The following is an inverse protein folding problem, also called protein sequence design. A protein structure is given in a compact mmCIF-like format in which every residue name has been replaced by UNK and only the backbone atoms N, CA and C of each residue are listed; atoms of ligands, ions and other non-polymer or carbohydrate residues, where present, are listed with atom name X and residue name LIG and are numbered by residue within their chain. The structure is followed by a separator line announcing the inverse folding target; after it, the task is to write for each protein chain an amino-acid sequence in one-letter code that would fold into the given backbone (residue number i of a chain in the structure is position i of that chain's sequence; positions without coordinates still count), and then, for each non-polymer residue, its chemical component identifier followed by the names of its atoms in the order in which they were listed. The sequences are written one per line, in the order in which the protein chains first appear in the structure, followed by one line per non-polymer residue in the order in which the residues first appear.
data_IF_854384264425
#
_entry.id   IF_854384264425
#
_cell.length_a   1.000
_cell.length_b   1.000
_cell.length_c   1.000
_cell.angle_alpha   90.00
_cell.angle_beta   90.00
_cell.angle_gamma   90.00
#
_symmetry.space_group_name_H-M   'P 1'
#
loop_
_entity.id
_entity.type
_entity.pdbx_description
1 polymer ?
2 non-polymer ?
3 water ?
#
# COMPACT_ATOMS: atom_id res chain seq x y z
N UNK A 25 35.58 30.32 7.94
CA UNK A 25 34.88 29.25 7.13
C UNK A 25 33.71 28.54 7.86
N UNK A 26 33.62 28.72 9.20
CA UNK A 26 32.39 28.43 9.98
C UNK A 26 31.13 28.97 9.28
N UNK A 27 31.17 30.25 8.96
CA UNK A 27 29.95 30.97 8.59
C UNK A 27 29.32 30.62 7.22
N UNK A 28 30.09 30.03 6.29
CA UNK A 28 29.49 29.42 5.08
C UNK A 28 28.81 28.09 5.45
N UNK A 29 29.42 27.34 6.37
CA UNK A 29 28.84 26.07 6.82
C UNK A 29 27.56 26.28 7.63
N UNK A 30 27.59 27.22 8.57
CA UNK A 30 26.40 27.58 9.35
C UNK A 30 25.33 28.13 8.42
N UNK A 31 25.71 29.01 7.51
CA UNK A 31 24.76 29.58 6.54
C UNK A 31 24.19 28.49 5.64
N UNK A 32 24.97 27.41 5.41
CA UNK A 32 24.54 26.30 4.57
C UNK A 32 23.54 25.43 5.36
N UNK A 33 23.79 25.14 6.64
CA UNK A 33 22.79 24.51 7.52
C UNK A 33 21.47 25.32 7.54
N UNK A 34 21.61 26.64 7.59
CA UNK A 34 20.46 27.54 7.59
C UNK A 34 19.72 27.48 6.27
N UNK A 35 20.47 27.41 5.15
CA UNK A 35 19.83 27.36 3.82
C UNK A 35 18.99 26.12 3.70
N UNK A 36 19.60 24.99 4.00
CA UNK A 36 18.94 23.68 4.08
C UNK A 36 17.55 23.74 4.72
N UNK A 37 17.46 24.39 5.87
CA UNK A 37 16.24 24.45 6.67
C UNK A 37 15.19 25.37 6.09
N UNK A 38 15.62 26.50 5.57
CA UNK A 38 14.72 27.39 4.82
C UNK A 38 14.16 26.70 3.58
N UNK A 39 14.99 25.88 2.91
CA UNK A 39 14.56 25.16 1.71
C UNK A 39 13.59 24.07 2.06
N UNK A 40 13.96 23.20 3.00
CA UNK A 40 13.02 22.20 3.51
C UNK A 40 11.69 22.88 3.92
N UNK A 41 11.77 23.90 4.77
CA UNK A 41 10.55 24.62 5.24
C UNK A 41 9.77 25.29 4.11
N UNK A 42 10.46 25.87 3.16
CA UNK A 42 9.79 26.48 2.01
C UNK A 42 9.15 25.46 1.11
N UNK A 43 9.87 24.40 0.81
CA UNK A 43 9.33 23.31 -0.03
C UNK A 43 8.08 22.72 0.64
N UNK A 44 8.19 22.38 1.91
CA UNK A 44 7.05 21.89 2.70
C UNK A 44 5.81 22.78 2.60
N UNK A 45 5.99 24.09 2.73
CA UNK A 45 4.86 25.03 2.63
C UNK A 45 4.24 25.01 1.22
N UNK A 46 5.06 25.23 0.22
CA UNK A 46 4.61 25.35 -1.15
C UNK A 46 4.05 24.02 -1.72
N UNK A 47 4.82 22.94 -1.63
CA UNK A 47 4.28 21.62 -2.01
C UNK A 47 3.10 21.19 -1.15
N UNK A 48 3.09 21.60 0.13
CA UNK A 48 1.92 21.43 0.99
C UNK A 48 0.64 21.96 0.39
N UNK A 49 0.70 23.16 -0.17
CA UNK A 49 -0.51 23.85 -0.68
C UNK A 49 -0.91 23.44 -2.07
N UNK A 50 0.07 23.23 -2.95
CA UNK A 50 -0.22 23.05 -4.38
C UNK A 50 0.28 21.70 -4.95
N UNK A 51 0.90 20.84 -4.13
CA UNK A 51 1.39 19.53 -4.58
C UNK A 51 2.77 19.60 -5.22
N UNK A 52 3.53 18.51 -5.10
CA UNK A 52 4.85 18.34 -5.75
C UNK A 52 4.87 18.91 -7.17
N UNK A 53 3.93 18.43 -7.98
CA UNK A 53 3.87 18.75 -9.41
C UNK A 53 3.79 20.23 -9.74
N UNK A 54 2.95 20.97 -9.01
CA UNK A 54 2.66 22.37 -9.36
C UNK A 54 3.74 23.40 -8.96
N UNK A 55 4.72 23.03 -8.14
CA UNK A 55 5.78 23.97 -7.77
C UNK A 55 7.15 23.42 -8.10
N UNK A 56 7.94 24.28 -8.72
CA UNK A 56 9.28 23.92 -9.16
C UNK A 56 10.29 24.44 -8.18
N UNK A 57 11.46 23.88 -8.26
CA UNK A 57 12.49 24.16 -7.30
C UNK A 57 13.04 25.61 -7.38
N UNK A 58 13.02 26.23 -8.58
CA UNK A 58 13.41 27.65 -8.62
C UNK A 58 12.51 28.55 -7.79
N UNK A 59 11.21 28.33 -7.88
CA UNK A 59 10.24 29.07 -7.07
C UNK A 59 10.50 28.91 -5.56
N UNK A 60 10.90 27.70 -5.14
CA UNK A 60 11.22 27.45 -3.73
C UNK A 60 12.49 28.24 -3.31
N UNK A 61 13.44 28.38 -4.21
CA UNK A 61 14.69 29.06 -3.89
C UNK A 61 14.45 30.54 -3.63
N UNK A 62 13.65 31.15 -4.50
CA UNK A 62 13.12 32.49 -4.27
C UNK A 62 12.42 32.63 -2.91
N UNK A 63 11.49 31.71 -2.63
CA UNK A 63 10.72 31.68 -1.37
C UNK A 63 11.66 31.63 -0.15
N UNK A 64 12.73 30.88 -0.25
CA UNK A 64 13.74 30.98 0.76
C UNK A 64 14.60 32.22 0.44
N UNK A 65 15.67 32.45 1.20
CA UNK A 65 16.51 33.64 0.94
C UNK A 65 17.80 33.30 0.26
N UNK A 66 17.65 32.33 -0.64
CA UNK A 66 18.68 31.59 -1.31
C UNK A 66 18.79 31.63 -2.86
N UNK A 67 20.00 31.38 -3.33
CA UNK A 67 20.37 31.24 -4.73
C UNK A 67 20.25 29.76 -5.16
N UNK A 68 20.26 29.52 -6.48
CA UNK A 68 20.21 28.19 -7.06
C UNK A 68 21.42 27.34 -6.67
N UNK A 69 22.60 27.93 -6.74
CA UNK A 69 23.85 27.27 -6.32
C UNK A 69 23.86 26.86 -4.87
N UNK A 70 23.28 27.71 -4.00
CA UNK A 70 23.11 27.37 -2.56
C UNK A 70 22.18 26.16 -2.38
N UNK A 71 21.12 26.14 -3.17
CA UNK A 71 20.23 24.99 -3.26
C UNK A 71 20.92 23.70 -3.74
N UNK A 72 21.69 23.82 -4.82
CA UNK A 72 22.32 22.64 -5.44
C UNK A 72 23.62 22.22 -4.81
N UNK A 73 24.19 23.04 -3.93
CA UNK A 73 25.23 22.52 -3.03
C UNK A 73 24.61 21.66 -1.94
N UNK A 74 23.33 21.88 -1.64
CA UNK A 74 22.65 21.17 -0.56
C UNK A 74 21.69 20.05 -0.97
N UNK A 75 21.15 20.10 -2.20
CA UNK A 75 20.25 19.06 -2.68
C UNK A 75 20.54 18.75 -4.15
N UNK A 76 20.78 17.49 -4.48
CA UNK A 76 21.12 17.07 -5.85
C UNK A 76 20.01 17.34 -6.89
N UNK A 77 18.75 17.10 -6.53
CA UNK A 77 17.60 17.34 -7.42
C UNK A 77 16.28 17.42 -6.66
N UNK A 78 15.19 17.68 -7.40
CA UNK A 78 13.86 17.90 -6.85
C UNK A 78 13.46 16.81 -5.84
N UNK A 79 13.64 15.56 -6.26
CA UNK A 79 13.24 14.44 -5.44
C UNK A 79 14.04 14.32 -4.14
N UNK A 80 15.31 14.70 -4.16
CA UNK A 80 16.13 14.65 -2.92
C UNK A 80 15.59 15.61 -1.86
N UNK A 81 15.19 16.79 -2.30
CA UNK A 81 14.63 17.80 -1.42
C UNK A 81 13.29 17.33 -0.92
N UNK A 82 12.53 16.74 -1.83
CA UNK A 82 11.25 16.13 -1.43
C UNK A 82 11.39 15.05 -0.37
N UNK A 83 12.44 14.24 -0.45
CA UNK A 83 12.64 13.17 0.52
C UNK A 83 12.86 13.76 1.89
N UNK A 84 13.62 14.85 1.97
CA UNK A 84 13.83 15.55 3.26
C UNK A 84 12.58 16.18 3.80
N UNK A 85 11.74 16.71 2.91
CA UNK A 85 10.42 17.21 3.29
C UNK A 85 9.59 16.08 3.93
N UNK A 86 9.62 14.90 3.34
CA UNK A 86 8.88 13.75 3.90
C UNK A 86 9.37 13.39 5.28
N UNK A 87 10.69 13.32 5.47
CA UNK A 87 11.25 13.04 6.79
C UNK A 87 10.74 13.97 7.88
N UNK A 88 10.67 15.25 7.57
CA UNK A 88 10.26 16.27 8.54
C UNK A 88 8.74 16.17 8.77
N UNK A 89 7.96 15.97 7.73
CA UNK A 89 6.51 15.80 7.88
C UNK A 89 6.20 14.53 8.67
N UNK A 90 6.93 13.45 8.41
CA UNK A 90 6.80 12.22 9.21
C UNK A 90 7.18 12.39 10.68
N UNK A 91 8.32 13.01 10.97
CA UNK A 91 8.70 13.36 12.35
C UNK A 91 7.49 13.95 13.07
N UNK A 92 6.88 14.98 12.49
CA UNK A 92 5.67 15.60 13.08
C UNK A 92 4.40 14.74 13.12
N UNK A 93 4.18 13.90 12.10
CA UNK A 93 3.05 12.97 12.12
C UNK A 93 3.27 11.97 13.25
N UNK A 94 4.50 11.47 13.38
CA UNK A 94 4.81 10.59 14.48
C UNK A 94 4.60 11.34 15.79
N UNK A 95 5.12 12.56 15.89
CA UNK A 95 5.03 13.36 17.12
C UNK A 95 3.60 13.59 17.52
N UNK A 96 2.77 14.03 16.58
CA UNK A 96 1.34 14.20 16.84
C UNK A 96 0.65 12.92 17.31
N UNK A 97 0.93 11.82 16.64
CA UNK A 97 0.35 10.51 17.00
C UNK A 97 0.51 10.25 18.49
N UNK A 98 1.76 10.25 18.94
CA UNK A 98 2.10 10.05 20.36
C UNK A 98 1.49 11.10 21.31
N UNK A 99 1.38 12.35 20.85
CA UNK A 99 0.68 13.41 21.58
C UNK A 99 -0.82 13.14 21.71
N UNK A 100 -1.51 12.79 20.63
CA UNK A 100 -2.96 12.56 20.67
C UNK A 100 -3.31 11.35 21.55
N UNK A 101 -2.54 10.27 21.38
CA UNK A 101 -2.71 9.04 22.15
C UNK A 101 -2.49 9.27 23.67
N UNK A 102 -1.40 9.96 24.04
CA UNK A 102 -1.15 10.33 25.43
C UNK A 102 -2.24 11.24 25.99
N UNK A 103 -2.68 12.20 25.18
CA UNK A 103 -3.71 13.14 25.59
C UNK A 103 -5.10 12.52 25.74
N UNK A 104 -5.34 11.36 25.10
CA UNK A 104 -6.64 10.70 25.17
C UNK A 104 -6.91 10.11 26.58
N UNK A 105 -5.84 9.83 27.32
CA UNK A 105 -5.98 9.29 28.66
C UNK A 105 -6.47 7.85 28.63
N UNK A 106 -5.83 7.04 27.80
CA UNK A 106 -6.21 5.67 27.61
C UNK A 106 -5.63 4.87 28.77
N UNK A 107 -6.54 4.21 29.49
CA UNK A 107 -6.23 3.34 30.60
C UNK A 107 -5.37 2.14 30.15
N UNK A 108 -5.89 1.37 29.21
CA UNK A 108 -5.32 0.09 28.85
C UNK A 108 -4.78 0.08 27.43
N UNK A 109 -3.93 -0.91 27.07
CA UNK A 109 -3.50 -1.05 25.68
C UNK A 109 -4.62 -1.10 24.64
N UNK A 110 -5.79 -1.62 25.01
CA UNK A 110 -6.89 -1.67 24.08
C UNK A 110 -7.38 -0.28 23.71
N UNK A 111 -7.51 0.58 24.72
CA UNK A 111 -7.95 1.95 24.49
C UNK A 111 -6.87 2.74 23.79
N UNK A 112 -5.61 2.40 24.10
CA UNK A 112 -4.44 2.99 23.46
C UNK A 112 -4.50 2.80 21.94
N UNK A 113 -4.69 1.53 21.54
CA UNK A 113 -4.91 1.15 20.14
C UNK A 113 -6.12 1.85 19.52
N UNK A 114 -7.19 1.93 20.28
CA UNK A 114 -8.41 2.56 19.80
C UNK A 114 -8.17 4.07 19.49
N UNK A 115 -7.48 4.74 20.40
CA UNK A 115 -7.08 6.13 20.24
C UNK A 115 -6.10 6.33 19.09
N UNK A 116 -5.11 5.44 19.00
CA UNK A 116 -4.14 5.48 17.92
C UNK A 116 -4.83 5.48 16.55
N UNK A 117 -5.87 4.68 16.32
CA UNK A 117 -6.53 4.70 15.00
C UNK A 117 -7.29 6.01 14.76
N UNK A 118 -7.96 6.54 15.79
CA UNK A 118 -8.63 7.84 15.67
C UNK A 118 -7.59 8.90 15.33
N UNK A 119 -6.48 8.90 16.09
CA UNK A 119 -5.41 9.86 15.87
C UNK A 119 -4.92 9.86 14.43
N UNK A 120 -4.69 8.67 13.87
CA UNK A 120 -4.18 8.55 12.51
C UNK A 120 -5.19 9.06 11.47
N UNK A 121 -6.47 8.91 11.77
CA UNK A 121 -7.49 9.47 10.86
C UNK A 121 -7.54 11.00 10.89
N UNK A 122 -7.24 11.62 12.04
CA UNK A 122 -7.19 13.09 12.10
C UNK A 122 -5.93 13.66 11.41
N UNK A 123 -4.78 13.11 11.77
CA UNK A 123 -3.49 13.54 11.23
C UNK A 123 -3.37 13.35 9.72
N UNK A 124 -3.77 12.19 9.22
CA UNK A 124 -3.76 11.95 7.78
C UNK A 124 -4.75 12.85 7.05
N UNK A 125 -5.77 13.32 7.76
CA UNK A 125 -6.73 14.29 7.25
C UNK A 125 -6.27 15.71 7.11
N UNK A 126 -5.31 16.14 7.94
CA UNK A 126 -4.54 17.37 7.71
C UNK A 126 -4.12 17.51 6.25
N UNK A 127 -4.63 18.54 5.54
CA UNK A 127 -4.30 18.69 4.10
C UNK A 127 -2.83 18.69 3.72
N UNK A 128 -1.94 19.11 4.62
CA UNK A 128 -0.49 19.02 4.30
C UNK A 128 -0.08 17.57 4.19
N UNK A 129 -0.52 16.76 5.14
CA UNK A 129 -0.16 15.35 5.19
C UNK A 129 -0.77 14.67 3.97
N UNK A 130 -2.08 14.86 3.80
CA UNK A 130 -2.81 14.36 2.66
C UNK A 130 -2.05 14.57 1.33
N UNK A 131 -1.56 15.79 1.13
CA UNK A 131 -0.91 16.16 -0.09
C UNK A 131 0.48 15.52 -0.24
N UNK A 132 1.30 15.69 0.78
CA UNK A 132 2.73 15.32 0.70
C UNK A 132 2.93 13.84 0.88
N UNK A 133 2.26 13.28 1.87
CA UNK A 133 2.45 11.92 2.27
C UNK A 133 1.50 11.00 1.52
N UNK A 134 0.20 11.28 1.57
CA UNK A 134 -0.76 10.33 0.95
C UNK A 134 -0.78 10.37 -0.57
N UNK A 135 -0.57 11.54 -1.19
CA UNK A 135 -0.68 11.66 -2.65
C UNK A 135 0.66 11.72 -3.37
N UNK A 136 1.50 12.67 -2.99
CA UNK A 136 2.76 12.88 -3.70
C UNK A 136 3.81 11.79 -3.45
N UNK A 137 3.97 11.41 -2.18
CA UNK A 137 5.10 10.58 -1.80
C UNK A 137 5.16 9.23 -2.53
N UNK A 138 4.01 8.56 -2.67
CA UNK A 138 3.99 7.32 -3.45
C UNK A 138 4.47 7.46 -4.91
N UNK A 139 4.17 8.59 -5.54
CA UNK A 139 4.59 8.83 -6.90
C UNK A 139 6.08 9.18 -6.98
N UNK A 140 6.55 9.98 -6.02
CA UNK A 140 7.90 10.55 -6.12
C UNK A 140 8.92 9.54 -5.66
N UNK A 141 8.66 8.93 -4.52
CA UNK A 141 9.39 7.74 -4.08
C UNK A 141 8.79 6.60 -4.87
N UNK A 142 9.46 5.47 -4.97
CA UNK A 142 8.81 4.33 -5.61
C UNK A 142 7.67 3.74 -4.78
N UNK A 143 7.31 2.51 -5.11
CA UNK A 143 6.62 1.64 -4.17
C UNK A 143 7.59 1.37 -3.04
N UNK A 144 8.79 0.96 -3.44
CA UNK A 144 9.87 0.58 -2.54
C UNK A 144 10.12 1.68 -1.52
N UNK A 145 10.48 2.85 -2.02
CA UNK A 145 10.71 4.03 -1.18
C UNK A 145 9.57 4.35 -0.24
N UNK A 146 8.33 4.24 -0.73
CA UNK A 146 7.17 4.59 0.08
C UNK A 146 6.90 3.58 1.19
N UNK A 147 7.05 2.30 0.86
CA UNK A 147 6.96 1.24 1.88
C UNK A 147 7.88 1.53 3.06
N UNK A 148 9.13 1.83 2.75
CA UNK A 148 10.13 2.15 3.78
C UNK A 148 9.78 3.27 4.72
N UNK A 149 9.07 4.27 4.22
CA UNK A 149 8.67 5.41 5.04
C UNK A 149 7.67 4.95 6.10
N UNK A 150 6.59 4.29 5.72
CA UNK A 150 5.66 3.76 6.73
C UNK A 150 6.36 2.78 7.66
N UNK A 151 7.23 1.93 7.11
CA UNK A 151 8.02 1.01 7.93
C UNK A 151 8.78 1.78 9.06
N UNK A 152 9.70 2.67 8.67
CA UNK A 152 10.47 3.51 9.60
C UNK A 152 9.63 4.10 10.71
N UNK A 153 8.50 4.71 10.37
CA UNK A 153 7.79 5.60 11.28
C UNK A 153 6.75 4.87 12.11
N UNK A 154 5.84 4.18 11.46
CA UNK A 154 4.78 3.46 12.17
C UNK A 154 5.25 2.14 12.84
N UNK A 155 5.93 1.27 12.08
CA UNK A 155 6.11 -0.15 12.49
C UNK A 155 6.40 -0.42 13.97
N UNK A 156 7.42 0.23 14.50
CA UNK A 156 7.77 0.10 15.91
C UNK A 156 6.64 0.49 16.85
N UNK A 157 6.02 1.65 16.60
CA UNK A 157 4.89 2.10 17.41
C UNK A 157 3.75 1.06 17.41
N UNK A 158 3.52 0.46 16.24
CA UNK A 158 2.46 -0.52 16.08
C UNK A 158 2.79 -1.85 16.76
N UNK A 159 4.03 -2.30 16.61
CA UNK A 159 4.51 -3.48 17.33
C UNK A 159 4.51 -3.29 18.83
N UNK A 160 4.84 -2.08 19.25
CA UNK A 160 4.77 -1.67 20.66
C UNK A 160 3.36 -1.91 21.22
N UNK A 161 2.38 -1.17 20.70
CA UNK A 161 0.97 -1.26 21.14
C UNK A 161 0.44 -2.71 21.24
N UNK A 162 0.74 -3.49 20.21
CA UNK A 162 0.31 -4.87 20.09
C UNK A 162 0.92 -5.71 21.20
N UNK A 163 2.22 -5.54 21.45
CA UNK A 163 2.94 -6.36 22.44
C UNK A 163 2.35 -6.05 23.82
N UNK A 164 1.98 -4.80 24.05
CA UNK A 164 1.35 -4.40 25.30
C UNK A 164 -0.04 -4.99 25.47
N UNK A 165 -0.81 -5.00 24.38
CA UNK A 165 -2.11 -5.65 24.37
C UNK A 165 -1.98 -7.15 24.63
N UNK A 166 -0.98 -7.79 24.03
CA UNK A 166 -0.74 -9.22 24.28
C UNK A 166 -0.33 -9.46 25.72
N UNK A 167 0.71 -8.75 26.16
CA UNK A 167 1.22 -8.88 27.55
C UNK A 167 0.18 -8.53 28.61
N UNK A 168 -0.80 -7.68 28.30
CA UNK A 168 -1.92 -7.36 29.20
C UNK A 168 -3.11 -8.30 29.09
N UNK A 169 -2.98 -9.37 28.30
CA UNK A 169 -4.08 -10.31 28.09
C UNK A 169 -5.25 -9.82 27.23
N UNK A 170 -5.17 -8.60 26.69
CA UNK A 170 -6.24 -8.03 25.85
C UNK A 170 -6.17 -8.48 24.40
N UNK A 171 -5.21 -9.34 24.07
CA UNK A 171 -4.99 -9.82 22.72
C UNK A 171 -4.28 -11.15 22.78
N UNK A 172 -4.75 -12.10 22.00
CA UNK A 172 -4.14 -13.43 21.91
C UNK A 172 -2.68 -13.33 21.50
N UNK A 173 -1.84 -14.17 22.10
CA UNK A 173 -0.46 -14.30 21.70
C UNK A 173 -0.47 -14.79 20.27
N UNK A 174 0.26 -14.05 19.44
CA UNK A 174 0.28 -14.16 18.01
C UNK A 174 1.62 -13.66 17.57
N UNK A 175 2.06 -14.06 16.37
CA UNK A 175 3.24 -13.43 15.79
C UNK A 175 2.97 -11.94 15.57
N UNK A 176 3.80 -11.10 16.17
CA UNK A 176 3.56 -9.68 16.36
C UNK A 176 3.81 -8.85 15.10
N UNK A 177 4.87 -9.16 14.35
CA UNK A 177 5.23 -8.34 13.19
C UNK A 177 4.26 -8.53 12.01
N UNK A 178 3.86 -9.77 11.71
CA UNK A 178 2.83 -9.97 10.70
C UNK A 178 1.54 -9.21 10.94
N UNK A 179 1.01 -9.29 12.16
CA UNK A 179 -0.17 -8.55 12.53
C UNK A 179 0.05 -7.08 12.31
N UNK A 180 1.14 -6.56 12.85
CA UNK A 180 1.52 -5.14 12.70
C UNK A 180 1.61 -4.76 11.23
N UNK A 181 2.33 -5.57 10.49
CA UNK A 181 2.54 -5.33 9.10
C UNK A 181 1.19 -5.21 8.39
N UNK A 182 0.28 -6.14 8.69
CA UNK A 182 -1.05 -6.16 8.09
C UNK A 182 -1.91 -4.94 8.52
N UNK A 183 -1.87 -4.57 9.79
CA UNK A 183 -2.61 -3.44 10.26
C UNK A 183 -2.16 -2.14 9.54
N UNK A 184 -0.87 -2.02 9.29
CA UNK A 184 -0.32 -0.89 8.58
C UNK A 184 -0.84 -0.82 7.15
N UNK A 185 -0.92 -1.97 6.50
CA UNK A 185 -1.55 -2.03 5.19
C UNK A 185 -3.00 -1.55 5.18
N UNK A 186 -3.75 -1.93 6.22
CA UNK A 186 -5.14 -1.55 6.39
C UNK A 186 -5.26 -0.06 6.63
N UNK A 187 -4.44 0.49 7.53
CA UNK A 187 -4.51 1.90 7.91
C UNK A 187 -4.10 2.84 6.79
N UNK A 188 -3.00 2.53 6.12
CA UNK A 188 -2.53 3.32 4.99
C UNK A 188 -3.58 3.33 3.89
N UNK A 189 -4.23 2.20 3.63
CA UNK A 189 -5.28 2.14 2.61
C UNK A 189 -6.52 2.94 3.05
N UNK A 190 -6.84 2.90 4.34
CA UNK A 190 -7.94 3.67 4.87
C UNK A 190 -7.74 5.13 4.54
N UNK A 191 -6.56 5.65 4.91
CA UNK A 191 -6.24 7.07 4.75
C UNK A 191 -6.30 7.52 3.29
N UNK A 192 -5.81 6.67 2.40
CA UNK A 192 -5.77 6.98 0.97
C UNK A 192 -7.11 6.85 0.27
N UNK A 193 -7.94 5.96 0.78
CA UNK A 193 -9.31 5.88 0.34
C UNK A 193 -10.06 7.18 0.62
N UNK A 194 -9.85 7.70 1.82
CA UNK A 194 -10.39 8.99 2.25
C UNK A 194 -9.79 10.12 1.39
N UNK A 195 -8.47 10.21 1.40
CA UNK A 195 -7.74 11.25 0.69
C UNK A 195 -8.25 11.49 -0.74
N UNK A 196 -8.65 10.40 -1.40
CA UNK A 196 -9.07 10.42 -2.78
C UNK A 196 -10.59 10.39 -2.95
N UNK A 197 -11.37 10.53 -1.88
CA UNK A 197 -12.81 10.22 -1.93
C UNK A 197 -13.60 11.33 -2.59
N UNK A 198 -14.73 10.97 -3.23
CA UNK A 198 -15.68 11.99 -3.75
C UNK A 198 -16.25 12.86 -2.62
N UNK A 199 -16.58 12.23 -1.48
CA UNK A 199 -17.08 12.91 -0.28
C UNK A 199 -16.21 12.56 0.94
N UNK A 200 -15.06 13.25 1.10
CA UNK A 200 -14.08 12.89 2.15
C UNK A 200 -14.51 12.90 3.63
N UNK A 201 -15.50 13.71 4.01
CA UNK A 201 -15.89 13.76 5.43
C UNK A 201 -16.76 12.55 5.78
N UNK A 202 -17.45 12.05 4.75
CA UNK A 202 -18.26 10.85 4.87
C UNK A 202 -17.39 9.61 4.89
N UNK A 203 -16.49 9.52 3.92
CA UNK A 203 -15.52 8.41 3.83
C UNK A 203 -14.68 8.25 5.10
N UNK A 204 -14.37 9.35 5.80
CA UNK A 204 -13.63 9.29 7.07
C UNK A 204 -14.44 8.62 8.16
N UNK A 205 -15.74 8.88 8.17
CA UNK A 205 -16.63 8.42 9.22
C UNK A 205 -16.85 6.91 9.11
N UNK A 206 -17.13 6.47 7.90
CA UNK A 206 -17.40 5.08 7.58
C UNK A 206 -16.19 4.19 7.78
N UNK A 207 -15.05 4.65 7.28
CA UNK A 207 -13.76 4.00 7.45
C UNK A 207 -13.36 3.95 8.91
N UNK A 208 -13.66 5.02 9.66
CA UNK A 208 -13.51 4.97 11.11
C UNK A 208 -14.27 3.80 11.72
N UNK A 209 -15.57 3.63 11.40
CA UNK A 209 -16.35 2.52 12.00
C UNK A 209 -15.82 1.16 11.58
N UNK A 210 -15.54 1.02 10.29
CA UNK A 210 -14.85 -0.16 9.77
C UNK A 210 -13.60 -0.59 10.58
N UNK A 211 -12.70 0.35 10.84
CA UNK A 211 -11.46 0.04 11.56
C UNK A 211 -11.78 -0.35 13.02
N UNK A 212 -12.66 0.41 13.63
CA UNK A 212 -13.15 0.17 14.98
C UNK A 212 -13.71 -1.28 15.14
N UNK A 213 -14.58 -1.68 14.21
CA UNK A 213 -15.11 -3.06 14.20
C UNK A 213 -14.01 -4.13 14.04
N UNK A 214 -13.08 -3.85 13.17
CA UNK A 214 -11.98 -4.76 12.86
C UNK A 214 -11.13 -5.01 14.08
N UNK A 215 -10.87 -3.96 14.86
CA UNK A 215 -10.00 -4.10 16.03
C UNK A 215 -10.81 -4.53 17.24
N UNK A 216 -12.02 -3.99 17.45
CA UNK A 216 -12.94 -4.50 18.48
C UNK A 216 -13.28 -6.00 18.31
N UNK A 217 -13.14 -6.53 17.10
CA UNK A 217 -13.27 -7.95 16.84
C UNK A 217 -12.17 -8.81 17.40
N UNK A 218 -10.93 -8.31 17.38
CA UNK A 218 -9.76 -9.06 17.88
C UNK A 218 -9.47 -8.81 19.34
N UNK A 219 -9.77 -7.62 19.81
CA UNK A 219 -9.39 -7.24 21.17
C UNK A 219 -10.39 -7.79 22.14
N UNK A 220 -9.83 -8.48 23.13
CA UNK A 220 -10.56 -9.00 24.26
C UNK A 220 -11.26 -7.88 25.02
N UNK A 221 -10.59 -6.75 25.23
CA UNK A 221 -11.20 -5.59 25.89
C UNK A 221 -11.30 -4.41 24.96
N UNK B 31 -5.49 -8.80 -38.07
CA UNK B 31 -4.44 -9.87 -38.14
C UNK B 31 -3.32 -9.66 -37.09
N UNK B 32 -3.08 -8.40 -36.73
CA UNK B 32 -2.11 -8.04 -35.67
C UNK B 32 -2.49 -8.46 -34.22
N UNK B 33 -3.76 -8.81 -34.02
CA UNK B 33 -4.23 -9.46 -32.79
C UNK B 33 -3.37 -10.68 -32.40
N UNK B 34 -3.01 -11.48 -33.39
CA UNK B 34 -2.12 -12.62 -33.22
C UNK B 34 -0.72 -12.22 -32.72
N UNK B 35 -0.17 -11.13 -33.27
CA UNK B 35 1.18 -10.66 -32.88
C UNK B 35 1.17 -10.28 -31.40
N UNK B 36 0.21 -9.43 -31.05
CA UNK B 36 -0.08 -9.03 -29.68
C UNK B 36 0.04 -10.20 -28.67
N UNK B 37 -0.62 -11.31 -29.01
CA UNK B 37 -0.77 -12.46 -28.11
C UNK B 37 0.52 -13.26 -28.00
N UNK B 38 1.22 -13.42 -29.11
CA UNK B 38 2.53 -14.06 -29.09
C UNK B 38 3.54 -13.26 -28.24
N UNK B 39 3.44 -11.93 -28.32
CA UNK B 39 4.33 -11.05 -27.54
C UNK B 39 3.99 -11.09 -26.05
N UNK B 40 2.71 -10.87 -25.75
CA UNK B 40 2.24 -11.00 -24.38
C UNK B 40 2.66 -12.36 -23.81
N UNK B 41 2.38 -13.45 -24.53
CA UNK B 41 2.77 -14.81 -24.06
C UNK B 41 4.28 -14.97 -23.79
N UNK B 42 5.08 -14.46 -24.71
CA UNK B 42 6.51 -14.53 -24.55
C UNK B 42 7.01 -13.69 -23.39
N UNK B 43 6.52 -12.45 -23.31
CA UNK B 43 6.88 -11.55 -22.21
C UNK B 43 6.55 -12.17 -20.86
N UNK B 44 5.31 -12.62 -20.72
CA UNK B 44 4.87 -13.30 -19.50
C UNK B 44 5.78 -14.44 -19.06
N UNK B 45 6.18 -15.29 -20.01
CA UNK B 45 7.07 -16.40 -19.68
C UNK B 45 8.44 -15.92 -19.21
N UNK B 46 9.08 -15.09 -20.03
CA UNK B 46 10.44 -14.63 -19.73
C UNK B 46 10.51 -13.72 -18.50
N UNK B 47 9.71 -12.67 -18.44
CA UNK B 47 9.63 -11.84 -17.22
C UNK B 47 9.15 -12.62 -16.01
N UNK B 48 8.28 -13.62 -16.23
CA UNK B 48 7.91 -14.58 -15.19
C UNK B 48 9.09 -15.21 -14.48
N UNK B 49 10.05 -15.68 -15.28
CA UNK B 49 11.19 -16.44 -14.77
C UNK B 49 12.33 -15.57 -14.23
N UNK B 50 12.62 -14.46 -14.90
CA UNK B 50 13.79 -13.68 -14.58
C UNK B 50 13.52 -12.22 -14.17
N UNK B 51 12.25 -11.81 -14.07
CA UNK B 51 11.88 -10.43 -13.69
C UNK B 51 11.94 -9.42 -14.82
N UNK B 52 11.09 -8.39 -14.74
CA UNK B 52 11.08 -7.26 -15.72
C UNK B 52 12.49 -6.84 -16.12
N UNK B 53 13.30 -6.54 -15.10
CA UNK B 53 14.63 -5.96 -15.29
C UNK B 53 15.57 -6.81 -16.15
N UNK B 54 15.60 -8.12 -15.92
CA UNK B 54 16.58 -9.00 -16.57
C UNK B 54 16.32 -9.39 -18.03
N UNK B 55 15.14 -9.12 -18.56
CA UNK B 55 14.86 -9.43 -19.95
C UNK B 55 14.42 -8.19 -20.71
N UNK B 56 15.01 -8.02 -21.88
CA UNK B 56 14.73 -6.90 -22.76
C UNK B 56 13.81 -7.33 -23.86
N UNK B 57 13.22 -6.34 -24.49
CA UNK B 57 12.18 -6.59 -25.44
C UNK B 57 12.65 -7.28 -26.73
N UNK B 58 13.91 -7.07 -27.15
CA UNK B 58 14.38 -7.83 -28.33
C UNK B 58 14.36 -9.33 -28.10
N UNK B 59 14.80 -9.77 -26.93
CA UNK B 59 14.77 -11.18 -26.57
C UNK B 59 13.34 -11.75 -26.62
N UNK B 60 12.37 -10.96 -26.17
CA UNK B 60 10.96 -11.37 -26.21
C UNK B 60 10.45 -11.50 -27.66
N UNK B 61 10.94 -10.65 -28.56
CA UNK B 61 10.47 -10.65 -29.93
C UNK B 61 10.90 -11.93 -30.62
N UNK B 62 12.16 -12.30 -30.43
CA UNK B 62 12.69 -13.60 -30.85
C UNK B 62 11.84 -14.77 -30.30
N UNK B 63 11.59 -14.74 -29.00
CA UNK B 63 10.79 -15.74 -28.30
C UNK B 63 9.38 -15.90 -28.91
N UNK B 64 8.75 -14.79 -29.26
CA UNK B 64 7.52 -14.80 -30.06
C UNK B 64 7.84 -15.04 -31.54
N UNK B 65 6.91 -15.15 -32.42
CA UNK B 65 7.43 -15.34 -33.75
C UNK B 65 7.46 -14.03 -34.45
N UNK B 66 7.96 -13.00 -33.79
CA UNK B 66 7.93 -11.64 -34.31
C UNK B 66 9.18 -10.78 -34.49
N UNK B 67 9.12 -9.93 -35.49
CA UNK B 67 10.18 -8.93 -35.77
C UNK B 67 10.05 -7.75 -34.82
N UNK B 68 11.12 -6.98 -34.64
CA UNK B 68 11.11 -5.79 -33.75
C UNK B 68 10.12 -4.72 -34.22
N UNK B 69 10.11 -4.44 -35.52
CA UNK B 69 9.12 -3.54 -36.13
C UNK B 69 7.68 -3.96 -35.94
N UNK B 70 7.43 -5.26 -36.00
CA UNK B 70 6.08 -5.82 -35.71
C UNK B 70 5.71 -5.60 -34.23
N UNK B 71 6.68 -5.72 -33.35
CA UNK B 71 6.54 -5.37 -31.94
C UNK B 71 6.25 -3.89 -31.72
N UNK B 72 7.00 -3.02 -32.40
CA UNK B 72 6.84 -1.57 -32.22
C UNK B 72 5.71 -0.94 -33.02
N UNK B 73 5.13 -1.68 -33.96
CA UNK B 73 3.81 -1.35 -34.51
C UNK B 73 2.73 -1.62 -33.47
N UNK B 74 2.96 -2.54 -32.54
CA UNK B 74 1.95 -2.97 -31.60
C UNK B 74 2.13 -2.48 -30.14
N UNK B 75 3.34 -2.14 -29.74
CA UNK B 75 3.60 -1.66 -28.40
C UNK B 75 4.59 -0.50 -28.43
N UNK B 76 4.15 0.61 -27.83
CA UNK B 76 4.94 1.83 -27.73
C UNK B 76 6.29 1.68 -27.03
N UNK B 77 6.31 0.96 -25.91
CA UNK B 77 7.54 0.73 -25.13
C UNK B 77 7.34 -0.44 -24.13
N UNK B 78 8.43 -0.75 -23.44
CA UNK B 78 8.54 -1.87 -22.53
C UNK B 78 7.37 -1.93 -21.54
N UNK B 79 7.11 -0.79 -20.90
CA UNK B 79 6.07 -0.71 -19.89
C UNK B 79 4.66 -0.95 -20.44
N UNK B 80 4.39 -0.54 -21.67
CA UNK B 80 3.06 -0.77 -22.27
C UNK B 80 2.80 -2.26 -22.46
N UNK B 81 3.83 -2.99 -22.89
CA UNK B 81 3.76 -4.43 -23.07
C UNK B 81 3.59 -5.09 -21.72
N UNK B 82 4.35 -4.60 -20.76
CA UNK B 82 4.20 -5.07 -19.38
C UNK B 82 2.80 -4.88 -18.81
N UNK B 83 2.12 -3.78 -19.14
CA UNK B 83 0.78 -3.53 -18.65
C UNK B 83 -0.16 -4.60 -19.17
N UNK B 84 0.00 -4.97 -20.44
CA UNK B 84 -0.84 -6.02 -21.02
C UNK B 84 -0.53 -7.40 -20.44
N UNK B 85 0.75 -7.66 -20.13
CA UNK B 85 1.12 -8.86 -19.40
C UNK B 85 0.41 -8.94 -18.05
N UNK B 86 0.35 -7.82 -17.33
CA UNK B 86 -0.36 -7.79 -16.04
C UNK B 86 -1.84 -8.09 -16.21
N UNK B 87 -2.50 -7.51 -17.20
CA UNK B 87 -3.92 -7.82 -17.48
C UNK B 87 -4.19 -9.32 -17.65
N UNK B 88 -3.31 -10.00 -18.37
CA UNK B 88 -3.47 -11.43 -18.64
C UNK B 88 -3.15 -12.24 -17.36
N UNK B 89 -2.11 -11.86 -16.62
CA UNK B 89 -1.78 -12.51 -15.36
C UNK B 89 -2.90 -12.31 -14.33
N UNK B 90 -3.49 -11.11 -14.28
CA UNK B 90 -4.65 -10.85 -13.42
C UNK B 90 -5.89 -11.69 -13.79
N UNK B 91 -6.24 -11.72 -15.08
CA UNK B 91 -7.32 -12.61 -15.55
C UNK B 91 -7.19 -13.99 -14.91
N UNK B 92 -6.00 -14.58 -15.07
CA UNK B 92 -5.72 -15.91 -14.51
C UNK B 92 -5.62 -16.00 -12.99
N UNK B 93 -5.14 -14.95 -12.33
CA UNK B 93 -5.16 -14.91 -10.86
C UNK B 93 -6.60 -14.84 -10.40
N UNK B 94 -7.42 -14.03 -11.05
CA UNK B 94 -8.85 -14.05 -10.76
C UNK B 94 -9.41 -15.47 -10.99
N UNK B 95 -9.10 -16.07 -12.14
CA UNK B 95 -9.61 -17.39 -12.50
C UNK B 95 -9.22 -18.46 -11.48
N UNK B 96 -7.95 -18.50 -11.11
CA UNK B 96 -7.47 -19.41 -10.05
C UNK B 96 -8.20 -19.22 -8.72
N UNK B 97 -8.34 -17.95 -8.32
CA UNK B 97 -9.01 -17.61 -7.05
C UNK B 97 -10.37 -18.31 -6.99
N UNK B 98 -11.23 -18.03 -7.97
CA UNK B 98 -12.56 -18.63 -8.06
C UNK B 98 -12.54 -20.17 -8.16
N UNK B 99 -11.52 -20.73 -8.82
CA UNK B 99 -11.31 -22.19 -8.84
C UNK B 99 -10.98 -22.76 -7.45
N UNK B 100 -10.03 -22.16 -6.73
CA UNK B 100 -9.63 -22.68 -5.42
C UNK B 100 -10.77 -22.54 -4.39
N UNK B 101 -11.44 -21.40 -4.40
CA UNK B 101 -12.60 -21.12 -3.52
C UNK B 101 -13.76 -22.10 -3.76
N UNK B 102 -14.12 -22.33 -5.02
CA UNK B 102 -15.16 -23.33 -5.37
C UNK B 102 -14.71 -24.75 -4.97
N UNK B 103 -13.45 -25.06 -5.20
CA UNK B 103 -12.90 -26.38 -4.85
C UNK B 103 -12.80 -26.64 -3.35
N UNK B 104 -12.77 -25.58 -2.54
CA UNK B 104 -12.68 -25.70 -1.08
C UNK B 104 -13.98 -26.24 -0.47
N UNK B 105 -15.11 -26.12 -1.17
CA UNK B 105 -16.39 -26.63 -0.67
C UNK B 105 -16.88 -25.76 0.48
N UNK B 106 -16.97 -24.47 0.22
CA UNK B 106 -17.47 -23.53 1.20
C UNK B 106 -18.98 -23.58 1.22
N UNK B 107 -19.52 -23.89 2.39
CA UNK B 107 -20.97 -23.84 2.60
C UNK B 107 -21.53 -22.42 2.48
N UNK B 108 -21.02 -21.53 3.32
CA UNK B 108 -21.63 -20.21 3.57
C UNK B 108 -20.71 -19.09 3.14
N UNK B 109 -21.21 -17.85 3.02
CA UNK B 109 -20.33 -16.70 2.74
C UNK B 109 -19.12 -16.56 3.68
N UNK B 110 -19.27 -16.97 4.92
CA UNK B 110 -18.15 -16.89 5.87
C UNK B 110 -17.01 -17.80 5.47
N UNK B 111 -17.35 -19.04 5.10
CA UNK B 111 -16.34 -20.00 4.66
C UNK B 111 -15.78 -19.59 3.30
N UNK B 112 -16.63 -19.00 2.48
CA UNK B 112 -16.25 -18.47 1.18
C UNK B 112 -15.11 -17.45 1.31
N UNK B 113 -15.34 -16.46 2.20
CA UNK B 113 -14.33 -15.47 2.59
C UNK B 113 -13.07 -16.13 3.15
N UNK B 114 -13.27 -17.11 3.99
CA UNK B 114 -12.13 -17.80 4.64
C UNK B 114 -11.25 -18.52 3.56
N UNK B 115 -11.91 -19.19 2.63
CA UNK B 115 -11.25 -19.83 1.48
C UNK B 115 -10.57 -18.84 0.56
N UNK B 116 -11.28 -17.75 0.25
CA UNK B 116 -10.71 -16.68 -0.57
C UNK B 116 -9.35 -16.22 -0.01
N UNK B 117 -9.22 -16.00 1.30
CA UNK B 117 -7.91 -15.56 1.86
C UNK B 117 -6.83 -16.65 1.71
N UNK B 118 -7.18 -17.92 1.97
CA UNK B 118 -6.21 -19.01 1.79
C UNK B 118 -5.78 -19.05 0.33
N UNK B 119 -6.75 -19.00 -0.58
CA UNK B 119 -6.46 -19.02 -2.02
C UNK B 119 -5.46 -17.95 -2.40
N UNK B 120 -5.66 -16.73 -1.91
CA UNK B 120 -4.82 -15.60 -2.26
C UNK B 120 -3.41 -15.76 -1.72
N UNK B 121 -3.28 -16.43 -0.58
CA UNK B 121 -1.95 -16.71 -0.05
C UNK B 121 -1.17 -17.75 -0.86
N UNK B 122 -1.88 -18.71 -1.48
CA UNK B 122 -1.21 -19.69 -2.32
C UNK B 122 -0.78 -19.09 -3.66
N UNK B 123 -1.72 -18.43 -4.33
CA UNK B 123 -1.49 -17.85 -5.65
C UNK B 123 -0.43 -16.76 -5.62
N UNK B 124 -0.49 -15.86 -4.64
CA UNK B 124 0.52 -14.82 -4.53
C UNK B 124 1.91 -15.41 -4.22
N UNK B 125 1.93 -16.60 -3.63
CA UNK B 125 3.16 -17.35 -3.37
C UNK B 125 3.85 -17.97 -4.59
N UNK B 126 3.05 -18.36 -5.59
CA UNK B 126 3.55 -18.73 -6.91
C UNK B 126 4.57 -17.70 -7.43
N UNK B 127 5.85 -18.11 -7.60
CA UNK B 127 6.87 -17.14 -8.03
C UNK B 127 6.60 -16.39 -9.35
N UNK B 128 5.73 -16.85 -10.25
CA UNK B 128 5.33 -16.00 -11.40
C UNK B 128 4.60 -14.78 -10.88
N UNK B 129 3.61 -15.03 -10.00
CA UNK B 129 2.79 -13.92 -9.50
C UNK B 129 3.66 -13.01 -8.65
N UNK B 130 4.38 -13.62 -7.71
CA UNK B 130 5.35 -12.93 -6.87
C UNK B 130 6.20 -11.95 -7.65
N UNK B 131 6.73 -12.42 -8.76
CA UNK B 131 7.66 -11.65 -9.59
C UNK B 131 6.97 -10.52 -10.33
N UNK B 132 5.91 -10.86 -11.06
CA UNK B 132 5.28 -9.92 -11.99
C UNK B 132 4.38 -8.94 -11.28
N UNK B 133 3.55 -9.48 -10.39
CA UNK B 133 2.53 -8.71 -9.71
C UNK B 133 3.08 -8.10 -8.43
N UNK B 134 3.65 -8.90 -7.52
CA UNK B 134 4.06 -8.34 -6.21
C UNK B 134 5.33 -7.49 -6.28
N UNK B 135 6.29 -7.81 -7.14
CA UNK B 135 7.56 -7.07 -7.18
C UNK B 135 7.71 -6.10 -8.32
N UNK B 136 7.52 -6.55 -9.55
CA UNK B 136 7.74 -5.70 -10.72
C UNK B 136 6.64 -4.64 -10.90
N UNK B 137 5.38 -5.06 -10.77
CA UNK B 137 4.29 -4.19 -11.17
C UNK B 137 4.25 -2.85 -10.42
N UNK B 138 4.47 -2.87 -9.09
CA UNK B 138 4.57 -1.61 -8.35
C UNK B 138 5.64 -0.65 -8.85
N UNK B 139 6.78 -1.17 -9.31
CA UNK B 139 7.85 -0.33 -9.83
C UNK B 139 7.52 0.19 -11.22
N UNK B 140 6.92 -0.66 -12.06
CA UNK B 140 6.76 -0.34 -13.48
C UNK B 140 5.56 0.56 -13.66
N UNK B 141 4.44 0.18 -13.06
CA UNK B 141 3.27 1.03 -12.94
C UNK B 141 3.61 1.95 -11.77
N UNK B 142 2.90 3.04 -11.59
CA UNK B 142 3.12 3.83 -10.38
C UNK B 142 2.60 3.16 -9.12
N UNK B 143 2.44 3.94 -8.06
CA UNK B 143 1.52 3.59 -6.97
C UNK B 143 0.14 3.64 -7.57
N UNK B 144 -0.14 4.76 -8.26
CA UNK B 144 -1.43 5.04 -8.89
C UNK B 144 -1.86 3.89 -9.77
N UNK B 145 -1.03 3.60 -10.78
CA UNK B 145 -1.25 2.48 -11.69
C UNK B 145 -1.50 1.15 -11.00
N UNK B 146 -0.72 0.87 -9.97
CA UNK B 146 -0.82 -0.40 -9.28
C UNK B 146 -2.08 -0.54 -8.46
N UNK B 147 -2.47 0.55 -7.78
CA UNK B 147 -3.72 0.57 -7.03
C UNK B 147 -4.87 0.18 -7.92
N UNK B 148 -4.94 0.81 -9.10
CA UNK B 148 -6.03 0.57 -10.06
C UNK B 148 -6.16 -0.87 -10.51
N UNK B 149 -5.04 -1.58 -10.60
CA UNK B 149 -5.05 -2.98 -10.99
C UNK B 149 -5.76 -3.83 -9.92
N UNK B 150 -5.33 -3.74 -8.68
CA UNK B 150 -6.04 -4.44 -7.59
C UNK B 150 -7.50 -3.99 -7.51
N UNK B 151 -7.75 -2.70 -7.68
CA UNK B 151 -9.13 -2.19 -7.72
C UNK B 151 -9.98 -2.93 -8.78
N UNK B 152 -9.60 -2.84 -10.06
CA UNK B 152 -10.27 -3.56 -11.17
C UNK B 152 -10.62 -5.01 -10.82
N UNK B 153 -9.64 -5.75 -10.31
CA UNK B 153 -9.71 -7.21 -10.27
C UNK B 153 -10.31 -7.74 -9.00
N UNK B 154 -9.76 -7.34 -7.86
CA UNK B 154 -10.31 -7.77 -6.58
C UNK B 154 -11.62 -7.06 -6.20
N UNK B 155 -11.66 -5.73 -6.22
CA UNK B 155 -12.75 -4.93 -5.54
C UNK B 155 -14.14 -5.49 -5.64
N UNK B 156 -14.61 -5.73 -6.86
CA UNK B 156 -15.93 -6.32 -7.08
C UNK B 156 -16.11 -7.67 -6.41
N UNK B 157 -15.14 -8.56 -6.57
CA UNK B 157 -15.17 -9.88 -5.92
C UNK B 157 -15.28 -9.76 -4.39
N UNK B 158 -14.57 -8.77 -3.84
CA UNK B 158 -14.55 -8.54 -2.40
C UNK B 158 -15.86 -7.93 -1.93
N UNK B 159 -16.38 -6.96 -2.67
CA UNK B 159 -17.69 -6.37 -2.36
C UNK B 159 -18.81 -7.40 -2.48
N UNK B 160 -18.67 -8.29 -3.46
CA UNK B 160 -19.57 -9.41 -3.65
C UNK B 160 -19.66 -10.26 -2.38
N UNK B 161 -18.55 -10.91 -2.02
CA UNK B 161 -18.45 -11.76 -0.81
C UNK B 161 -19.03 -11.13 0.46
N UNK B 162 -18.69 -9.86 0.67
CA UNK B 162 -19.14 -9.07 1.83
C UNK B 162 -20.63 -8.93 1.82
N UNK B 163 -21.21 -8.58 0.66
CA UNK B 163 -22.65 -8.31 0.57
C UNK B 163 -23.41 -9.61 0.88
N UNK B 164 -22.83 -10.73 0.45
CA UNK B 164 -23.41 -12.05 0.75
C UNK B 164 -23.34 -12.41 2.22
N UNK B 165 -22.20 -12.10 2.85
CA UNK B 165 -22.04 -12.27 4.28
C UNK B 165 -23.02 -11.40 5.06
N UNK B 166 -23.21 -10.15 4.60
CA UNK B 166 -24.20 -9.26 5.23
C UNK B 166 -25.60 -9.80 5.06
N UNK B 167 -25.99 -10.06 3.81
CA UNK B 167 -27.35 -10.55 3.53
C UNK B 167 -27.65 -11.93 4.15
N UNK B 168 -26.63 -12.73 4.42
CA UNK B 168 -26.77 -14.01 5.14
C UNK B 168 -26.68 -13.88 6.66
N UNK B 169 -26.66 -12.66 7.19
CA UNK B 169 -26.57 -12.45 8.63
C UNK B 169 -25.23 -12.74 9.30
N UNK B 170 -24.22 -13.14 8.51
CA UNK B 170 -22.89 -13.48 9.04
C UNK B 170 -21.99 -12.24 9.25
N UNK B 171 -22.51 -11.06 8.95
CA UNK B 171 -21.76 -9.82 9.02
C UNK B 171 -22.70 -8.66 9.19
N UNK B 172 -22.38 -7.76 10.12
CA UNK B 172 -23.20 -6.57 10.39
C UNK B 172 -23.35 -5.73 9.12
N UNK B 173 -24.53 -5.16 8.94
CA UNK B 173 -24.77 -4.21 7.89
C UNK B 173 -23.88 -3.02 8.18
N UNK B 174 -23.13 -2.65 7.14
CA UNK B 174 -22.05 -1.68 7.20
C UNK B 174 -21.92 -1.13 5.81
N UNK B 175 -21.34 0.06 5.66
CA UNK B 175 -20.93 0.55 4.35
C UNK B 175 -19.90 -0.41 3.76
N UNK B 176 -20.24 -0.92 2.57
CA UNK B 176 -19.58 -2.08 1.96
C UNK B 176 -18.24 -1.76 1.33
N UNK B 177 -18.12 -0.62 0.66
CA UNK B 177 -16.90 -0.30 -0.06
C UNK B 177 -15.71 0.04 0.84
N UNK B 178 -15.94 0.84 1.90
CA UNK B 178 -14.83 1.11 2.84
C UNK B 178 -14.24 -0.16 3.45
N UNK B 179 -15.10 -1.07 3.92
CA UNK B 179 -14.65 -2.33 4.45
C UNK B 179 -13.81 -3.06 3.41
N UNK B 180 -14.37 -3.21 2.22
CA UNK B 180 -13.71 -3.89 1.09
C UNK B 180 -12.38 -3.26 0.79
N UNK B 181 -12.42 -1.94 0.67
CA UNK B 181 -11.23 -1.19 0.35
C UNK B 181 -10.13 -1.48 1.38
N UNK B 182 -10.51 -1.45 2.66
CA UNK B 182 -9.55 -1.72 3.75
C UNK B 182 -9.03 -3.16 3.75
N UNK B 183 -9.91 -4.13 3.50
CA UNK B 183 -9.49 -5.53 3.45
C UNK B 183 -8.45 -5.76 2.35
N UNK B 184 -8.64 -5.09 1.23
CA UNK B 184 -7.70 -5.18 0.11
C UNK B 184 -6.33 -4.67 0.51
N UNK B 185 -6.30 -3.57 1.24
CA UNK B 185 -5.04 -3.06 1.78
C UNK B 185 -4.31 -4.07 2.67
N UNK B 186 -5.08 -4.77 3.50
CA UNK B 186 -4.55 -5.78 4.41
C UNK B 186 -4.03 -6.98 3.63
N UNK B 187 -4.80 -7.47 2.67
CA UNK B 187 -4.42 -8.66 1.89
C UNK B 187 -3.19 -8.44 1.01
N UNK B 188 -3.18 -7.33 0.28
CA UNK B 188 -2.04 -6.99 -0.58
C UNK B 188 -0.78 -6.84 0.28
N UNK B 189 -0.89 -6.24 1.45
CA UNK B 189 0.27 -6.09 2.34
C UNK B 189 0.73 -7.42 2.91
N UNK B 190 -0.22 -8.31 3.21
CA UNK B 190 0.12 -9.65 3.64
C UNK B 190 1.01 -10.33 2.63
N UNK B 191 0.55 -10.34 1.38
CA UNK B 191 1.26 -11.01 0.28
C UNK B 191 2.68 -10.49 0.08
N UNK B 192 2.82 -9.17 0.17
CA UNK B 192 4.09 -8.50 -0.05
C UNK B 192 5.05 -8.59 1.11
N UNK B 193 4.49 -8.68 2.31
CA UNK B 193 5.27 -8.99 3.50
C UNK B 193 5.97 -10.33 3.36
N UNK B 194 5.21 -11.33 2.88
CA UNK B 194 5.69 -12.67 2.63
C UNK B 194 6.73 -12.61 1.50
N UNK B 195 6.31 -12.10 0.35
CA UNK B 195 7.14 -12.03 -0.83
C UNK B 195 8.56 -11.53 -0.55
N UNK B 196 8.69 -10.60 0.38
CA UNK B 196 9.95 -9.96 0.70
C UNK B 196 10.61 -10.50 1.99
N UNK B 197 10.11 -11.59 2.55
CA UNK B 197 10.45 -11.96 3.95
C UNK B 197 11.82 -12.59 4.06
N UNK B 198 12.46 -12.45 5.22
CA UNK B 198 13.71 -13.18 5.53
C UNK B 198 13.50 -14.70 5.51
N UNK B 199 12.38 -15.17 6.09
CA UNK B 199 12.01 -16.60 6.09
C UNK B 199 10.59 -16.76 5.51
N UNK B 200 10.46 -16.79 4.17
CA UNK B 200 9.12 -16.78 3.54
C UNK B 200 8.10 -17.88 3.86
N UNK B 201 8.53 -19.09 4.23
CA UNK B 201 7.55 -20.15 4.47
C UNK B 201 6.96 -20.01 5.86
N UNK B 202 7.75 -19.40 6.75
CA UNK B 202 7.32 -19.07 8.11
C UNK B 202 6.36 -17.88 8.07
N UNK B 203 6.78 -16.81 7.40
CA UNK B 203 5.97 -15.60 7.24
C UNK B 203 4.60 -15.87 6.62
N UNK B 204 4.52 -16.85 5.71
CA UNK B 204 3.22 -17.23 5.12
C UNK B 204 2.26 -17.82 6.15
N UNK B 205 2.82 -18.62 7.05
CA UNK B 205 2.02 -19.39 8.00
C UNK B 205 1.42 -18.44 9.07
N UNK B 206 2.29 -17.57 9.59
CA UNK B 206 1.94 -16.62 10.61
C UNK B 206 0.93 -15.57 10.14
N UNK B 207 1.19 -15.04 8.95
CA UNK B 207 0.30 -14.10 8.26
C UNK B 207 -1.01 -14.73 7.92
N UNK B 208 -1.00 -16.01 7.56
CA UNK B 208 -2.24 -16.75 7.41
C UNK B 208 -3.10 -16.70 8.70
N UNK B 209 -2.51 -17.02 9.85
CA UNK B 209 -3.29 -17.01 11.10
C UNK B 209 -3.77 -15.59 11.47
N UNK B 210 -2.87 -14.64 11.36
CA UNK B 210 -3.20 -13.21 11.50
C UNK B 210 -4.43 -12.77 10.69
N UNK B 211 -4.47 -13.09 9.38
CA UNK B 211 -5.61 -12.69 8.55
C UNK B 211 -6.89 -13.38 8.99
N UNK B 212 -6.76 -14.68 9.26
CA UNK B 212 -7.85 -15.50 9.76
C UNK B 212 -8.47 -14.90 11.04
N UNK B 213 -7.65 -14.54 12.01
CA UNK B 213 -8.13 -13.88 13.25
C UNK B 213 -8.85 -12.54 12.99
N UNK B 214 -8.28 -11.76 12.08
CA UNK B 214 -8.82 -10.47 11.71
C UNK B 214 -10.23 -10.60 11.14
N UNK B 215 -10.44 -11.60 10.31
CA UNK B 215 -11.72 -11.78 9.64
C UNK B 215 -12.69 -12.58 10.53
N UNK B 216 -12.19 -13.65 11.17
CA UNK B 216 -12.97 -14.38 12.21
C UNK B 216 -13.44 -13.49 13.36
N UNK B 217 -12.78 -12.35 13.58
CA UNK B 217 -13.23 -11.35 14.53
C UNK B 217 -14.53 -10.65 14.16
N UNK B 218 -14.68 -10.34 12.88
CA UNK B 218 -15.89 -9.63 12.37
C UNK B 218 -17.01 -10.57 11.97
N UNK B 219 -16.66 -11.76 11.51
CA UNK B 219 -17.64 -12.70 11.05
C UNK B 219 -18.35 -13.41 12.19
N UNK B 220 -19.66 -13.32 12.15
CA UNK B 220 -20.55 -13.98 13.09
C UNK B 220 -20.34 -15.47 13.20
N UNK B 221 -20.32 -16.13 12.06
CA UNK B 221 -20.17 -17.59 12.01
C UNK B 221 -20.02 -18.11 10.60
X LIG C 1 -0.45 4.53 11.73
X LIG D 1 -7.06 -12.38 18.62
X LIG E 1 2.65 5.63 21.35
X LIG F 1 3.70 7.08 13.28
X LIG G 1 -5.52 -5.31 16.92
X LIG H 1 40.02 24.67 3.73
X LIG I 1 -10.43 -11.25 -1.79
X LIG J 1 -5.14 -23.45 -9.21
X LIG K 1 -14.73 -9.20 7.08
#
# INVERSE_FOLDING_TARGET
MGSSHHHHHHSSGLVPRGSHMEIKRRTQEERSAATREALITGARKLWGLRGYAEVGTPEIATEAGVTRGAMYHQFADKAALFRDVVEVVEQDVMARMATLVAASGAATPADAIRAAVDAWLEVSGDPEVRQLILLDAPVVLGWAGFRDVAQRYSLGMTEQLITEAIRAGQLARQPVRPLAQVLIGALDEAAMFIATADDPKRARRETRQVLRRLIDGMLNG
MGSSHHHHHHSSGLVPRGSHMEIKRRTQEERSAATREALITGARKLWGLRGYAEVGTPEIATEAGVTRGAMYHQFADKAALFRDVVEVVEQDVMARMATLVAASGAATPADAIRAAVDAWLEVSGDPEVRQLILLDAPVVLGWAGFRDVAQRYSLGMTEQLITEAIRAGQLARQPVRPLAQVLIGALDEAAMFIATADDPKRARRETRQVLRRLIDGMLNG
IOD I
IOD I
IOD I
IOD I
IOD I
IOD I
IOD I
IOD I
IOD I
#
